data_IF_661214434816
#
_entry.id   IF_661214434816
#
_cell.length_a   1.000
_cell.length_b   1.000
_cell.length_c   1.000
_cell.angle_alpha   90.00
_cell.angle_beta   90.00
_cell.angle_gamma   90.00
#
_symmetry.space_group_name_H-M   'P 1'
#
loop_
_entity.id
_entity.type
_entity.pdbx_description
1 polymer ?
#
# COMPACT_ATOMS: atom_id res chain seq x y z
N UNK A 1 -14.05 -9.02 29.88
CA UNK A 1 -12.88 -7.74 30.00
C UNK A 1 -12.51 -7.97 28.36
N UNK A 2 -12.39 -7.22 27.19
CA UNK A 2 -12.11 -7.39 26.00
C UNK A 2 -10.84 -7.07 26.05
N UNK A 3 -10.05 -7.71 25.61
CA UNK A 3 -9.04 -7.83 25.05
C UNK A 3 -8.47 -6.38 24.01
N UNK A 4 -7.27 -5.81 24.63
CA UNK A 4 -7.11 -3.94 24.10
C UNK A 4 -6.73 -4.25 22.67
N UNK A 5 -6.71 -5.22 22.02
CA UNK A 5 -6.39 -5.59 20.51
C UNK A 5 -7.64 -5.62 19.89
N UNK A 6 -8.96 -6.22 20.90
CA UNK A 6 -10.00 -6.52 19.98
C UNK A 6 -10.49 -5.15 19.94
N UNK A 7 -10.65 -4.05 20.93
CA UNK A 7 -11.11 -3.03 20.58
C UNK A 7 -10.73 -2.17 19.10
N UNK A 8 -9.18 -2.39 19.45
CA UNK A 8 -8.18 -1.71 18.36
C UNK A 8 -9.02 -1.53 17.43
N UNK A 9 -9.35 -3.44 16.77
CA UNK A 9 -9.76 -3.87 15.75
C UNK A 9 -11.41 -3.83 15.48
N UNK A 10 -12.16 -3.81 16.87
CA UNK A 10 -13.39 -3.52 16.22
C UNK A 10 -13.45 -1.53 15.92
N UNK A 11 -12.70 -0.83 16.18
CA UNK A 11 -12.73 0.37 16.09
C UNK A 11 -11.98 0.75 14.72
N UNK A 12 -11.62 -0.03 14.11
CA UNK A 12 -10.91 0.22 12.64
C UNK A 12 -11.05 -0.87 11.94
N UNK A 13 -12.19 -1.55 11.60
CA UNK A 13 -12.77 -2.36 10.70
C UNK A 13 -12.06 -2.32 9.18
N UNK A 14 -11.93 -0.89 9.26
CA UNK A 14 -11.25 -0.61 7.81
C UNK A 14 -9.98 -1.29 7.25
N UNK A 15 -8.78 -1.53 8.12
CA UNK A 15 -7.76 -1.71 9.05
C UNK A 15 -7.71 -3.28 7.92
N UNK A 16 -8.44 -4.15 8.60
CA UNK A 16 -8.40 -5.38 8.22
C UNK A 16 -7.95 -6.27 9.22
N UNK A 17 -7.47 -5.94 10.29
CA UNK A 17 -6.62 -6.21 11.55
C UNK A 17 -5.44 -6.21 11.16
N UNK A 18 -4.82 -5.22 10.58
CA UNK A 18 -3.52 -4.90 10.52
C UNK A 18 -3.01 -3.55 10.87
N UNK A 19 -1.75 -3.87 12.24
CA UNK A 19 -1.90 -2.75 12.93
C UNK A 19 -0.27 -2.39 12.54
N UNK A 20 0.43 -0.74 13.05
CA UNK A 20 1.61 -0.84 13.82
C UNK A 20 1.62 -1.26 14.80
N UNK A 21 2.76 -1.85 15.29
CA UNK A 21 3.46 -2.32 16.35
C UNK A 21 3.02 -1.40 17.86
N UNK A 22 3.46 -0.26 17.55
CA UNK A 22 3.34 0.72 18.22
C UNK A 22 1.88 0.90 18.31
N UNK A 23 0.36 0.93 17.91
CA UNK A 23 -0.38 1.05 17.82
C UNK A 23 -0.79 0.15 18.89
N UNK A 24 -0.44 -1.07 18.09
CA UNK A 24 -0.85 -1.85 19.65
C UNK A 24 -0.05 -1.74 21.14
N UNK A 25 0.83 -1.31 20.99
CA UNK A 25 1.24 -0.69 22.71
C UNK A 25 0.49 0.00 23.13
N UNK A 26 0.56 1.29 22.33
CA UNK A 26 -0.52 2.09 23.44
C UNK A 26 -2.10 2.19 23.20
N UNK A 27 -2.33 0.83 22.64
CA UNK A 27 -3.75 0.00 22.79
C UNK A 27 -3.71 -0.43 24.21
N UNK A 28 -2.57 -1.05 24.12
CA UNK A 28 -2.24 -1.23 26.02
C UNK A 28 -2.14 -2.44 25.93
N UNK A 29 -1.52 -3.46 24.97
CA UNK A 29 -0.77 -4.85 24.36
C UNK A 29 0.31 -4.81 25.05
N UNK A 30 0.77 -5.17 25.33
CA UNK A 30 2.76 -5.24 26.59
C UNK A 30 3.17 -6.19 25.74
N UNK A 31 4.54 -5.46 25.61
CA UNK A 31 5.61 -6.25 24.61
C UNK A 31 6.01 -7.58 24.78
N UNK A 32 5.45 -8.18 25.84
CA UNK A 32 5.62 -9.08 26.48
C UNK A 32 4.42 -10.40 25.28
N UNK A 33 3.25 -9.95 25.47
CA UNK A 33 2.00 -10.73 24.90
C UNK A 33 2.32 -10.58 23.36
N UNK A 34 2.88 -9.22 22.82
CA UNK A 34 2.91 -9.34 21.70
C UNK A 34 3.88 -10.08 21.11
N UNK A 35 5.27 -9.99 21.19
CA UNK A 35 6.19 -11.37 21.37
C UNK A 35 5.45 -12.65 21.29
N UNK A 36 5.09 -12.84 22.47
CA UNK A 36 4.89 -14.58 22.36
C UNK A 36 3.22 -14.78 21.38
N UNK A 37 2.83 -13.57 21.21
CA UNK A 37 1.50 -14.00 20.12
C UNK A 37 1.97 -14.31 18.65
N UNK A 38 3.27 -13.40 18.62
CA UNK A 38 3.68 -13.68 17.28
C UNK A 38 4.97 -15.14 17.15
N UNK A 39 5.53 -15.53 18.59
CA UNK A 39 6.43 -17.02 18.45
C UNK A 39 5.52 -18.03 18.20
N UNK A 40 3.96 -17.56 19.04
CA UNK A 40 2.52 -18.58 19.17
C UNK A 40 2.16 -18.64 17.59
N UNK A 41 2.45 -17.81 16.64
CA UNK A 41 1.79 -17.65 15.02
C UNK A 41 0.62 -17.12 15.28
N UNK A 42 -0.11 -16.64 16.33
CA UNK A 42 -1.43 -16.17 16.18
C UNK A 42 -1.58 -15.06 16.35
N UNK A 43 -0.28 -14.18 15.71
CA UNK A 43 -0.49 -12.68 14.66
C UNK A 43 1.12 -12.67 13.66
N UNK A 44 1.43 -11.92 12.89
CA UNK A 44 2.34 -12.10 12.02
C UNK A 44 2.64 -10.86 12.42
N UNK A 45 3.77 -10.50 12.06
CA UNK A 45 4.81 -9.35 11.58
C UNK A 45 4.84 -9.76 10.35
N UNK A 46 4.40 -9.22 9.48
CA UNK A 46 4.25 -8.73 7.97
C UNK A 46 5.09 -8.20 7.13
N UNK A 47 5.37 -6.53 8.25
CA UNK A 47 6.48 -6.02 7.72
C UNK A 47 7.53 -5.30 8.89
N UNK A 48 7.90 -4.37 8.38
CA UNK A 48 8.77 -4.08 10.01
C UNK A 48 8.08 -3.21 10.79
N UNK A 49 7.72 -3.67 12.25
CA UNK A 49 6.56 -2.65 12.73
C UNK A 49 5.35 -2.87 12.23
N UNK A 50 4.67 -3.63 11.99
CA UNK A 50 3.83 -3.87 11.13
C UNK A 50 3.39 -5.46 11.68
N UNK A 51 2.23 -5.60 12.20
CA UNK A 51 1.66 -6.47 12.38
C UNK A 51 0.17 -6.60 12.11
N UNK A 52 -0.33 -8.12 11.80
CA UNK A 52 -1.43 -8.74 10.89
C UNK A 52 -2.13 -9.49 12.00
N UNK A 53 -3.27 -9.26 12.97
CA UNK A 53 -3.95 -9.90 13.88
C UNK A 53 -4.46 -11.30 13.29
N UNK A 54 -3.84 -12.33 12.75
CA UNK A 54 -4.03 -13.42 12.66
C UNK A 54 -3.07 -14.13 12.20
N UNK A 55 -3.35 -16.18 12.19
CA UNK A 55 -2.53 -16.49 11.71
C UNK A 55 -2.20 -16.96 10.01
N UNK A 56 -3.36 -16.15 9.36
CA UNK A 56 -3.15 -16.63 7.93
C UNK A 56 -2.47 -15.40 7.26
N UNK A 57 -1.96 -16.08 6.08
CA UNK A 57 -1.34 -15.23 4.59
C UNK A 57 -2.35 -14.56 4.45
N UNK A 58 -1.27 -12.98 4.59
CA UNK A 58 -2.54 -11.65 4.22
C UNK A 58 -3.01 -11.94 2.83
N UNK A 59 -3.69 -11.25 2.70
CA UNK A 59 -4.49 -11.26 1.38
C UNK A 59 -4.07 -10.09 0.64
N UNK A 60 -4.28 -10.10 -0.66
CA UNK A 60 -4.01 -8.34 -1.15
C UNK A 60 -4.21 -7.87 -0.33
N UNK A 61 -5.50 -7.07 -0.04
CA UNK A 61 -5.98 -6.14 0.53
C UNK A 61 -5.11 -5.96 1.99
N UNK A 62 -4.81 -6.78 2.24
CA UNK A 62 -4.42 -6.71 3.88
C UNK A 62 -2.57 -6.21 3.34
N UNK A 63 -2.13 -6.99 2.54
CA UNK A 63 -0.67 -5.82 2.28
C UNK A 63 -0.24 -4.89 1.58
N UNK A 64 -1.73 -4.57 1.04
CA UNK A 64 -1.62 -3.08 0.45
C UNK A 64 -2.04 -1.97 1.93
N UNK A 65 -2.85 -2.67 2.84
CA UNK A 65 -2.69 -1.98 3.96
C UNK A 65 -1.57 -1.74 4.73
N UNK A 66 -0.84 -3.09 5.18
CA UNK A 66 0.30 -3.28 5.51
C UNK A 66 1.49 -2.02 4.66
N UNK A 67 1.39 -2.03 3.42
CA UNK A 67 2.34 -0.83 2.48
C UNK A 67 2.00 0.13 2.92
N UNK A 68 0.83 0.59 2.82
CA UNK A 68 0.38 1.96 3.63
C UNK A 68 0.94 2.67 4.69
N UNK A 69 0.25 1.78 5.82
CA UNK A 69 0.95 1.70 7.26
C UNK A 69 2.35 1.81 7.54
N UNK A 70 3.31 0.84 6.50
CA UNK A 70 4.48 0.83 6.94
C UNK A 70 4.95 2.38 6.43
N UNK A 71 4.80 2.75 4.89
CA UNK A 71 5.00 4.25 3.92
C UNK A 71 4.35 4.95 5.38
N UNK A 72 3.33 4.95 6.42
CA UNK A 72 3.24 6.28 6.63
C UNK A 72 2.07 7.10 6.39
N UNK A 73 1.71 7.77 7.17
CA UNK A 73 0.54 9.46 7.01
C UNK A 73 0.41 9.84 4.97
N UNK A 74 1.75 9.91 4.75
CA UNK A 74 2.50 10.74 3.48
C UNK A 74 2.78 9.97 2.65
N UNK A 75 2.61 8.57 2.83
CA UNK A 75 2.74 7.52 1.71
C UNK A 75 1.43 7.59 0.68
N UNK A 76 1.52 7.14 -0.82
CA UNK A 76 0.39 6.83 -1.70
C UNK A 76 0.93 5.42 -2.36
N UNK A 77 -0.09 4.68 -2.63
CA UNK A 77 0.41 3.89 -3.23
C UNK A 77 0.22 4.04 -4.71
N UNK A 78 1.73 3.77 -5.50
CA UNK A 78 1.46 4.02 -6.66
C UNK A 78 1.71 2.96 -8.15
N UNK A 79 2.15 2.91 -9.03
CA UNK A 79 2.56 1.74 -10.09
C UNK A 79 1.51 1.07 -10.26
N UNK A 80 2.01 -0.41 -10.36
CA UNK A 80 1.14 -1.13 -10.87
C UNK A 80 -0.08 -1.34 -10.51
N UNK A 81 -0.14 -1.70 -8.63
CA UNK A 81 -0.82 -1.55 -7.25
C UNK A 81 -1.80 -0.71 -7.52
N UNK A 82 -1.55 0.42 -7.84
CA UNK A 82 -2.63 1.92 -7.95
C UNK A 82 -3.57 2.20 -9.71
N UNK A 83 -2.63 1.42 -10.29
CA UNK A 83 -3.13 1.23 -12.18
C UNK A 83 -4.28 0.25 -11.58
N UNK A 84 -4.32 -0.74 -11.06
CA UNK A 84 -5.15 -2.19 -11.08
C UNK A 84 -6.17 -1.34 -9.97
N UNK A 85 -6.20 -0.68 -9.04
CA UNK A 85 -6.98 -0.16 -8.34
C UNK A 85 -8.11 0.92 -9.27
N UNK A 86 -7.58 1.30 -10.00
CA UNK A 86 -8.09 2.18 -11.19
C UNK A 86 -9.07 1.11 -12.68
N UNK A 87 -8.70 -0.06 -12.07
CA UNK A 87 -9.34 -1.11 -13.34
C UNK A 87 -8.65 -1.59 -13.99
N UNK A 88 -7.40 -0.82 -14.58
CA UNK A 88 -6.51 -1.33 -15.38
C UNK A 88 -5.93 -2.93 -15.23
N UNK A 89 -6.49 -3.92 -16.72
CA UNK A 89 -6.30 -5.46 -16.35
C UNK A 89 -4.78 -5.42 -16.71
N UNK A 90 -3.73 -4.62 -17.17
CA UNK A 90 -2.64 -4.89 -17.97
C UNK A 90 -1.77 -4.59 -16.93
N UNK A 91 -2.31 -4.16 -15.26
CA UNK A 91 -1.09 -3.83 -14.26
C UNK A 91 -0.98 -5.55 -13.71
N UNK A 92 0.31 -5.95 -13.01
CA UNK A 92 0.45 -6.81 -12.88
C UNK A 92 -0.40 -7.29 -11.32
N UNK A 93 -0.98 -8.40 -11.18
CA UNK A 93 -1.78 -8.10 -9.64
C UNK A 93 -1.32 -8.41 -8.47
N UNK A 94 -0.34 -9.19 -8.41
CA UNK A 94 0.38 -9.77 -7.08
C UNK A 94 1.61 -9.38 -7.14
N UNK A 95 2.06 -8.59 -7.99
CA UNK A 95 3.14 -7.70 -7.78
C UNK A 95 3.80 -6.73 -6.60
N UNK A 96 4.82 -6.39 -6.10
CA UNK A 96 5.48 -5.22 -5.38
C UNK A 96 4.22 -4.36 -5.45
N UNK A 97 3.94 -4.03 -3.50
CA UNK A 97 3.35 -2.46 -3.69
C UNK A 97 4.32 -1.38 -3.74
N UNK A 98 4.30 -0.47 -4.23
CA UNK A 98 5.19 0.97 -4.65
C UNK A 98 4.28 1.72 -3.88
N UNK A 99 5.03 2.33 -3.12
CA UNK A 99 4.44 3.83 -2.65
C UNK A 99 5.53 5.11 -3.37
N UNK A 100 4.94 5.70 -3.25
CA UNK A 100 5.49 7.20 -3.56
C UNK A 100 5.41 7.69 -2.02
N UNK A 101 6.64 8.45 -1.63
CA UNK A 101 6.55 9.09 -0.59
C UNK A 101 7.72 10.49 -0.64
N UNK A 102 6.95 11.87 0.35
CA UNK A 102 7.92 12.78 0.20
C UNK A 102 9.41 12.27 0.54
N UNK A 103 10.14 13.21 -0.78
CA UNK A 103 11.99 13.45 -0.75
C UNK A 103 12.65 13.62 0.30
N UNK A 104 13.42 12.81 0.74
CA UNK A 104 14.20 12.81 2.37
C UNK A 104 13.95 11.79 3.39
N UNK A 105 12.62 10.80 2.78
CA UNK A 105 12.73 9.32 2.50
C UNK A 105 13.72 8.93 2.40
N UNK A 106 14.42 7.65 3.00
CA UNK A 106 15.26 6.57 1.85
C UNK A 106 14.59 5.85 0.87
N UNK A 107 15.11 5.96 0.15
CA UNK A 107 14.21 4.34 -0.99
C UNK A 107 14.70 3.40 -0.19
N UNK A 108 13.84 2.35 0.17
CA UNK A 108 13.48 0.84 0.57
C UNK A 108 13.10 0.09 0.41
N UNK A 109 13.28 -0.96 -0.06
CA UNK A 109 12.66 -2.22 -0.79
C UNK A 109 12.35 -3.21 0.52
N UNK A 110 11.14 -3.79 1.09
CA UNK A 110 11.16 -4.38 2.37
C UNK A 110 10.07 -5.63 1.88
N UNK A 111 10.30 -6.72 1.79
CA UNK A 111 9.15 -7.90 1.33
C UNK A 111 8.80 -7.33 -0.17
N UNK A 112 6.94 -6.83 0.20
CA UNK A 112 6.52 -6.56 -1.09
C UNK A 112 6.19 -5.36 -1.15
N UNK A 113 6.88 -4.22 -0.26
CA UNK A 113 6.52 -2.90 0.19
C UNK A 113 8.16 -1.90 -0.81
N UNK A 114 7.77 -1.16 -1.53
CA UNK A 114 8.60 -0.69 -1.91
C UNK A 114 8.49 1.23 -2.00
N UNK A 115 9.47 2.05 -1.35
CA UNK A 115 9.55 3.20 -0.58
C UNK A 115 10.04 3.91 -2.09
N UNK A 116 9.33 4.66 -2.47
CA UNK A 116 10.28 5.56 -3.84
C UNK A 116 9.88 7.06 -3.23
N UNK A 117 10.96 7.75 -2.78
CA UNK A 117 11.18 9.21 -2.88
C UNK A 117 10.64 9.69 -4.43
N UNK A 118 10.13 11.54 -3.71
CA UNK A 118 9.70 11.84 -4.73
C UNK A 118 9.78 13.50 -4.85
N UNK A 119 9.90 13.96 -5.71
CA UNK A 119 9.78 15.82 -5.46
C UNK A 119 8.56 16.07 -5.85
N UNK A 120 7.90 15.45 -6.90
CA UNK A 120 6.65 15.79 -7.64
C UNK A 120 5.04 15.55 -6.47
N UNK A 121 4.79 16.06 -6.03
CA UNK A 121 3.19 15.55 -4.76
C UNK A 121 2.32 15.03 -6.27
N UNK A 122 1.29 14.09 -5.97
CA UNK A 122 -0.03 13.97 -6.86
C UNK A 122 -0.76 14.54 -5.65
N UNK A 123 -1.28 15.36 -6.69
CA UNK A 123 -2.43 16.50 -6.33
C UNK A 123 -3.98 16.47 -6.19
N UNK A 124 -3.86 14.67 -7.70
CA UNK A 124 -5.37 13.76 -7.31
C UNK A 124 -5.54 12.57 -6.85
N UNK A 125 -4.68 12.72 -4.98
CA UNK A 125 -4.45 11.54 -4.53
C UNK A 125 -5.91 10.81 -3.78
N UNK A 126 -6.45 9.63 -4.37
CA UNK A 126 -7.68 8.92 -4.45
C UNK A 126 -7.94 8.18 -2.54
N UNK A 127 -8.91 8.84 -2.21
CA UNK A 127 -9.01 7.58 -1.30
C UNK A 127 -10.01 6.31 -1.08
N UNK A 128 -9.49 5.19 -0.65
CA UNK A 128 -9.76 3.73 -0.72
C UNK A 128 -10.34 3.19 0.85
N UNK A 129 -10.79 3.71 1.44
CA UNK A 129 -10.58 3.66 2.87
C UNK A 129 -9.71 4.40 3.50
N UNK A 130 -8.84 3.47 4.30
CA UNK A 130 -7.29 3.81 5.03
C UNK A 130 -6.27 4.10 3.68
N UNK A 131 -6.72 3.72 2.80
CA UNK A 131 -5.65 3.42 1.51
C UNK A 131 -5.62 4.90 1.00
N UNK A 132 -4.82 5.49 0.68
CA UNK A 132 -4.14 6.61 -0.30
C UNK A 132 -3.49 6.02 -1.60
N UNK A 133 -4.49 6.43 -2.88
CA UNK A 133 -4.09 5.38 -4.14
C UNK A 133 -3.55 6.82 -4.85
N UNK A 134 -2.71 7.26 -5.80
CA UNK A 134 -2.22 8.07 -7.02
C UNK A 134 -3.50 8.14 -7.55
N UNK A 135 -3.35 9.18 -8.42
CA UNK A 135 -4.50 10.09 -9.35
C UNK A 135 -4.15 8.74 -10.62
N UNK A 136 -5.04 8.55 -11.46
CA UNK A 136 -4.92 7.58 -12.81
C UNK A 136 -3.76 7.89 -14.00
N UNK A 137 -3.62 9.46 -14.15
CA UNK A 137 -2.67 9.71 -14.53
C UNK A 137 -1.11 9.55 -13.71
N UNK A 138 -0.51 9.70 -12.31
CA UNK A 138 0.34 8.90 -11.99
C UNK A 138 1.05 7.74 -11.74
N UNK A 139 -0.84 6.84 -11.81
CA UNK A 139 -0.45 5.44 -11.29
C UNK A 139 0.07 4.67 -12.40
N UNK A 140 -0.63 5.44 -14.07
CA UNK A 140 -0.24 4.58 -15.24
C UNK A 140 1.28 4.72 -15.34
N UNK A 141 1.72 6.39 -15.02
CA UNK A 141 2.98 6.80 -15.29
C UNK A 141 4.13 5.49 -14.70
N UNK A 142 3.85 5.81 -13.26
CA UNK A 142 4.83 5.02 -12.38
C UNK A 142 4.38 3.97 -12.90
N UNK A 143 3.30 2.90 -13.14
CA UNK A 143 3.36 1.51 -13.64
C UNK A 143 4.31 1.28 -14.98
N UNK A 144 4.32 2.47 -16.12
CA UNK A 144 5.07 2.51 -17.15
C UNK A 144 6.46 2.50 -16.71
N UNK A 145 7.13 3.57 -16.12
CA UNK A 145 8.48 3.65 -16.18
C UNK A 145 8.74 2.22 -14.88
N UNK A 146 8.12 1.86 -13.97
CA UNK A 146 9.16 0.91 -13.22
C UNK A 146 8.85 -0.50 -13.96
N UNK A 147 7.93 -0.89 -14.92
CA UNK A 147 7.74 -1.58 -15.91
C UNK A 147 9.05 -2.39 -15.95
N UNK A 148 9.49 -3.38 -16.47
CA UNK A 148 10.47 -4.22 -17.19
C UNK A 148 10.42 -4.36 -18.07
N UNK A 149 9.12 -4.33 -18.66
CA UNK A 149 8.74 -4.78 -20.23
C UNK A 149 8.19 -3.67 -20.97
N UNK A 150 8.57 -3.21 -21.99
CA UNK A 150 8.28 -1.92 -22.99
C UNK A 150 7.08 -2.39 -23.69
N UNK A 151 6.47 -3.68 -23.72
CA UNK A 151 5.19 -4.08 -24.31
C UNK A 151 4.22 -3.42 -23.24
N UNK A 152 4.35 -4.06 -22.10
CA UNK A 152 3.68 -4.44 -21.12
C UNK A 152 3.14 -2.78 -20.49
N UNK A 153 4.57 -1.32 -20.31
CA UNK A 153 4.43 -0.03 -20.21
C UNK A 153 3.62 0.28 -21.54
N UNK A 154 3.63 0.07 -22.71
CA UNK A 154 2.55 0.26 -23.55
C UNK A 154 1.54 0.05 -23.60
N UNK A 155 1.14 -1.06 -23.00
CA UNK A 155 0.05 -1.58 -23.03
C UNK A 155 -1.21 -0.81 -22.24
N UNK A 156 -0.45 -0.29 -20.80
CA UNK A 156 -0.69 0.15 -19.45
C UNK A 156 -1.75 1.47 -20.18
N UNK A 157 -0.28 2.23 -20.64
CA UNK A 157 -0.46 3.31 -21.15
C UNK A 157 -1.95 3.33 -22.54
N UNK A 158 -1.89 2.63 -23.40
CA UNK A 158 -3.39 2.66 -24.42
C UNK A 158 -4.10 2.21 -23.68
N UNK A 159 -3.88 1.35 -22.54
CA UNK A 159 -5.45 0.83 -22.12
C UNK A 159 -6.26 1.66 -20.92
N UNK A 160 -5.37 2.50 -20.65
CA UNK A 160 -5.67 3.82 -20.11
C UNK A 160 -6.34 4.89 -20.74
N UNK A 161 -5.79 5.30 -21.50
CA UNK A 161 -6.02 5.66 -22.52
C UNK A 161 -7.51 5.75 -22.93
N UNK A 162 -7.76 4.29 -23.68
CA UNK A 162 -9.03 3.98 -24.39
C UNK A 162 -9.90 4.23 -23.34
N UNK A 163 -9.62 3.37 -22.53
CA UNK A 163 -10.84 4.11 -21.51
C UNK A 163 -11.08 4.55 -20.55
N UNK A 164 -10.55 6.37 -21.27
CA UNK A 164 -10.56 7.40 -20.81
C UNK A 164 -10.77 7.46 -19.17
N UNK A 165 -9.20 6.52 -18.86
CA UNK A 165 -9.27 7.18 -17.51
C UNK A 165 -8.30 8.56 -17.29
N UNK A 166 -7.51 8.42 -18.53
CA UNK A 166 -6.36 9.49 -18.59
C UNK A 166 -6.34 9.92 -20.05
N UNK A 167 -6.39 11.77 -20.08
CA UNK A 167 -6.00 12.03 -21.37
C UNK A 167 -4.36 11.87 -21.65
N UNK A 168 -4.37 12.06 -22.78
CA UNK A 168 -2.68 12.25 -23.02
C UNK A 168 -2.28 13.61 -23.19
N UNK A 169 -2.29 14.79 -22.62
CA UNK A 169 -2.36 16.12 -21.93
C UNK A 169 -2.46 15.77 -20.56
N UNK A 170 -3.08 14.81 -19.96
CA UNK A 170 -2.80 14.64 -18.43
C UNK A 170 -1.28 13.96 -18.05
N UNK A 171 -0.88 13.20 -18.68
CA UNK A 171 -0.11 12.09 -19.22
C UNK A 171 1.31 13.22 -19.58
N UNK A 172 1.29 13.97 -20.30
CA UNK A 172 2.09 14.75 -20.78
C UNK A 172 2.39 15.99 -19.51
N UNK A 173 1.88 16.35 -18.81
CA UNK A 173 1.80 17.34 -17.80
C UNK A 173 2.86 16.73 -16.64
N UNK A 174 2.79 15.74 -16.28
CA UNK A 174 4.02 14.99 -15.13
C UNK A 174 5.40 14.41 -15.22
#
# INVERSE_FOLDING_TARGET
>A
MDEPWQVLRLNSPQRESVFLRRELLAAGVSPAQLRWAIARERWRSILPGVVLLGSQTPTRRQQLIGAQVFGGSDAVISGAAAARFHGLRGAAGDGPVDLVVPRGRARRDVRWARLRPTRVPDLGVRRGGVLRVASPARAVLDAARWSRSQSVATSLVVEAVQRRLVSVDQLAGY
#
